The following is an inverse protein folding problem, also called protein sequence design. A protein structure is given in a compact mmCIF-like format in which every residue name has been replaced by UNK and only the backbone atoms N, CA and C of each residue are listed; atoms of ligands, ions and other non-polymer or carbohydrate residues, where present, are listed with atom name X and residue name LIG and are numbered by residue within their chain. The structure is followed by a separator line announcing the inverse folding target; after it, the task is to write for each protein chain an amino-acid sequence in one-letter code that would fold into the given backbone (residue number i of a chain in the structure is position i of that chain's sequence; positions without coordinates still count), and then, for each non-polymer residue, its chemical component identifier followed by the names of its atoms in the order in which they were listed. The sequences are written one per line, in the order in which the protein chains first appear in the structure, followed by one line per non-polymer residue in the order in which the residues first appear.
data_IF_714205689258
#
_entry.id   IF_714205689258
#
_cell.length_a   1.000
_cell.length_b   1.000
_cell.length_c   1.000
_cell.angle_alpha   90.00
_cell.angle_beta   90.00
_cell.angle_gamma   90.00
#
_symmetry.space_group_name_H-M   'P 1'
#
loop_
_entity.id
_entity.type
_entity.pdbx_description
1 polymer ?
#
# COMPACT_ATOMS: atom_id res chain seq x y z
N UNK A 1 -0.13 -2.29 -1.26
CA UNK A 1 -0.24 -3.99 -0.06
C UNK A 1 -0.92 -5.27 -1.33
N UNK A 2 -0.84 -6.16 -1.21
CA UNK A 2 -1.59 -7.17 -1.04
C UNK A 2 -2.42 -7.77 0.12
N UNK A 3 -3.79 -7.66 0.49
CA UNK A 3 -4.02 -8.73 1.21
C UNK A 3 -5.25 -9.65 0.18
N UNK A 4 -4.47 -11.07 1.13
CA UNK A 4 -5.71 -12.15 0.07
C UNK A 4 -5.99 -12.94 1.54
N UNK A 5 -7.09 -13.81 1.29
CA UNK A 5 -8.01 -14.85 1.99
C UNK A 5 -6.91 -15.68 2.89
N UNK A 6 -5.30 -15.88 1.93
CA UNK A 6 -4.51 -16.76 3.00
C UNK A 6 -3.67 -15.67 3.65
N UNK A 7 -4.40 -16.09 5.08
CA UNK A 7 -3.70 -15.27 5.67
C UNK A 7 -2.09 -15.19 6.16
N UNK A 8 -1.65 -14.67 6.75
CA UNK A 8 -0.01 -15.11 7.31
C UNK A 8 -0.51 -15.00 9.11
N UNK A 9 0.09 -15.55 9.63
CA UNK A 9 0.50 -15.77 10.90
C UNK A 9 1.52 -14.95 11.49
N UNK A 10 0.87 -14.31 12.67
CA UNK A 10 2.13 -13.28 13.32
C UNK A 10 2.38 -13.36 14.89
N UNK A 11 3.22 -13.17 15.67
CA UNK A 11 3.06 -13.62 16.46
C UNK A 11 2.03 -12.69 17.73
N UNK A 12 1.66 -13.21 18.72
CA UNK A 12 0.65 -12.41 19.81
C UNK A 12 0.95 -12.21 21.11
N UNK A 13 0.70 -11.01 21.74
CA UNK A 13 0.78 -11.47 23.42
C UNK A 13 -0.18 -12.63 23.55
N UNK A 14 0.29 -13.07 24.42
CA UNK A 14 -0.38 -14.28 24.96
C UNK A 14 0.02 -14.76 26.44
N UNK A 15 -0.77 -15.29 27.41
CA UNK A 15 -0.23 -15.47 28.57
C UNK A 15 0.81 -16.24 28.55
N UNK A 16 2.05 -16.18 29.35
CA UNK A 16 2.91 -17.16 29.56
C UNK A 16 2.54 -18.68 29.63
N UNK A 17 2.56 -19.64 28.96
CA UNK A 17 3.06 -21.05 28.75
C UNK A 17 1.55 -21.13 28.24
N UNK A 18 0.65 -20.20 27.32
CA UNK A 18 -0.84 -20.75 26.56
C UNK A 18 -0.22 -20.73 25.60
N UNK A 19 -0.73 -21.49 24.21
CA UNK A 19 -0.32 -21.58 22.77
C UNK A 19 -1.74 -20.85 21.89
N UNK A 20 -1.74 -20.00 21.99
CA UNK A 20 -2.96 -19.40 20.96
C UNK A 20 -2.74 -19.95 19.72
N UNK A 21 -4.41 -20.36 19.78
CA UNK A 21 -4.75 -20.81 18.49
C UNK A 21 -5.10 -19.46 17.40
N UNK A 22 -4.96 -19.67 15.94
CA UNK A 22 -5.17 -18.55 15.11
C UNK A 22 -6.01 -19.96 13.86
N UNK A 23 -6.64 -19.68 12.81
CA UNK A 23 -7.34 -20.25 12.13
C UNK A 23 -6.54 -19.96 10.63
N UNK A 24 -6.12 -20.82 9.87
CA UNK A 24 -5.44 -20.69 9.11
C UNK A 24 -6.11 -21.08 7.16
N UNK A 25 -6.60 -19.56 6.96
CA UNK A 25 -7.62 -20.21 5.78
C UNK A 25 -6.24 -19.70 4.12
N UNK A 26 -6.66 -21.10 3.50
CA UNK A 26 -5.65 -21.12 2.46
C UNK A 26 -6.63 -21.12 1.51
N UNK A 27 -7.35 -20.50 1.56
CA UNK A 27 -8.31 -19.84 -0.10
C UNK A 27 -7.29 -18.51 -0.40
N UNK A 28 -7.10 -17.90 -1.88
CA UNK A 28 -6.47 -17.65 -2.61
C UNK A 28 -6.88 -16.57 -3.38
N UNK A 29 -8.40 -15.75 -3.17
CA UNK A 29 -8.62 -14.54 -3.82
C UNK A 29 -8.09 -13.46 -3.00
N UNK A 30 -7.59 -12.46 -3.49
CA UNK A 30 -6.46 -11.59 -2.45
C UNK A 30 -7.15 -10.09 -3.31
N UNK A 31 -7.24 -9.33 -2.64
CA UNK A 31 -7.38 -7.44 -3.20
C UNK A 31 -6.17 -7.04 -3.22
N UNK A 32 -6.02 -5.12 -3.46
CA UNK A 32 -4.79 -4.71 -3.29
C UNK A 32 -5.43 -3.26 -3.34
N UNK A 33 -4.39 -3.00 -2.01
CA UNK A 33 -4.53 -1.54 -1.41
C UNK A 33 -3.51 -0.83 -1.89
N UNK A 34 -4.00 0.13 -2.46
CA UNK A 34 -3.06 1.31 -2.99
C UNK A 34 -3.07 2.64 -1.91
N UNK A 35 -1.78 2.79 -1.48
CA UNK A 35 -1.88 3.93 -0.62
C UNK A 35 -0.60 4.91 -0.84
N UNK A 36 -0.95 5.98 -0.43
CA UNK A 36 0.23 7.06 -0.77
C UNK A 36 -0.27 8.20 0.52
N UNK A 37 1.10 8.62 0.95
CA UNK A 37 1.22 9.41 2.18
C UNK A 37 1.73 10.72 1.82
N UNK A 38 1.52 12.26 2.69
CA UNK A 38 1.75 13.40 2.84
C UNK A 38 2.65 13.42 4.41
N UNK A 39 3.27 13.08 4.72
CA UNK A 39 3.82 12.65 6.13
C UNK A 39 3.25 14.41 6.73
N UNK A 40 3.84 15.25 5.70
CA UNK A 40 4.16 16.85 6.23
C UNK A 40 2.93 17.78 6.10
N UNK A 41 1.62 16.87 5.48
CA UNK A 41 0.46 17.19 6.03
C UNK A 41 -0.61 16.72 6.85
N UNK A 42 -0.10 15.18 7.17
CA UNK A 42 -0.81 14.86 7.71
C UNK A 42 -1.90 14.37 6.69
N UNK A 43 -1.90 13.97 5.55
CA UNK A 43 -2.62 13.54 4.30
C UNK A 43 -2.44 12.40 3.81
N UNK A 44 -3.66 11.71 2.98
CA UNK A 44 -2.82 10.59 2.05
C UNK A 44 -4.39 10.35 1.12
N UNK A 45 -3.76 9.41 0.61
CA UNK A 45 -5.09 8.50 -0.74
C UNK A 45 -4.97 7.35 -0.64
N UNK A 46 -6.25 6.76 -0.65
CA UNK A 46 -6.16 4.81 -0.55
C UNK A 46 -7.38 4.44 -1.78
N UNK A 47 -7.00 3.97 -1.85
CA UNK A 47 -7.55 2.33 -2.73
C UNK A 47 -8.09 1.00 -2.32
N UNK A 48 -9.04 0.62 -2.61
CA UNK A 48 -8.85 -1.09 -2.84
C UNK A 48 -9.37 -1.33 -4.18
N UNK A 49 -8.53 -2.21 -4.51
CA UNK A 49 -8.56 -2.64 -6.02
C UNK A 49 -8.39 -3.56 -6.45
N UNK A 50 -8.76 -4.81 -7.23
CA UNK A 50 -9.13 -6.31 -7.11
C UNK A 50 -7.72 -6.50 -7.66
N UNK A 51 -7.44 -5.46 -8.72
CA UNK A 51 -5.75 -5.76 -9.83
C UNK A 51 -4.85 -5.38 -9.46
N UNK A 52 -3.85 -5.48 -9.57
CA UNK A 52 -2.21 -4.62 -9.46
C UNK A 52 -1.80 -4.47 -10.87
N UNK A 53 -2.08 -4.23 -11.85
CA UNK A 53 -1.68 -3.39 -13.26
C UNK A 53 -1.58 -1.92 -13.41
N UNK A 54 -1.51 -1.54 -14.33
CA UNK A 54 -1.12 0.07 -14.94
C UNK A 54 -2.63 0.80 -14.62
N UNK A 55 -3.69 0.04 -14.74
CA UNK A 55 -4.92 1.05 -14.71
C UNK A 55 -5.16 0.79 -13.48
N UNK A 56 -5.09 0.09 -12.74
CA UNK A 56 -4.80 -0.13 -11.11
C UNK A 56 -4.17 1.52 -11.00
N UNK A 57 -2.65 1.39 -11.12
CA UNK A 57 -2.00 2.53 -10.86
C UNK A 57 -2.78 3.95 -11.42
N UNK A 58 -3.42 3.93 -12.68
CA UNK A 58 -4.12 4.94 -13.36
C UNK A 58 -5.24 5.71 -12.24
N UNK A 59 -5.79 4.96 -11.68
CA UNK A 59 -7.06 5.35 -10.81
C UNK A 59 -6.05 5.65 -9.50
N UNK A 60 -5.22 5.20 -9.06
CA UNK A 60 -4.36 5.36 -7.91
C UNK A 60 -3.98 6.91 -7.97
N UNK A 61 -3.46 7.21 -9.11
CA UNK A 61 -2.70 8.39 -9.28
C UNK A 61 -3.83 9.87 -9.67
N UNK A 62 -4.60 9.08 -10.20
CA UNK A 62 -6.09 10.47 -10.65
C UNK A 62 -6.47 10.67 -9.31
N UNK A 63 -6.65 9.72 -8.03
CA UNK A 63 -7.21 9.96 -6.91
C UNK A 63 -6.33 10.61 -5.79
N UNK A 64 -4.72 10.51 -6.00
CA UNK A 64 -3.93 11.66 -5.78
C UNK A 64 -3.47 12.88 -6.20
N UNK A 65 -3.71 13.33 -6.78
CA UNK A 65 -4.21 14.26 -7.92
C UNK A 65 -5.32 15.29 -7.18
N UNK A 66 -6.52 14.82 -6.83
CA UNK A 66 -7.77 15.52 -5.93
C UNK A 66 -7.15 15.79 -5.03
N UNK A 67 -6.09 15.24 -4.14
CA UNK A 67 -5.53 15.87 -2.94
C UNK A 67 -4.55 16.18 -2.81
N UNK A 68 -3.85 16.70 -3.64
CA UNK A 68 -2.64 17.73 -3.73
C UNK A 68 -3.48 18.92 -3.48
N UNK A 69 -3.16 19.88 -2.87
CA UNK A 69 -3.71 21.21 -2.52
C UNK A 69 -3.26 22.37 -3.60
N UNK A 70 -4.25 22.69 -4.06
CA UNK A 70 -5.09 23.39 -5.46
C UNK A 70 -3.34 24.75 -5.40
N UNK A 71 -3.03 24.43 -6.64
CA UNK A 71 -1.75 25.78 -7.00
C UNK A 71 -0.41 25.06 -6.48
N UNK A 72 -0.62 23.59 -5.82
CA UNK A 72 0.91 23.23 -5.36
C UNK A 72 0.97 21.78 -6.60
N UNK A 73 2.23 21.45 -6.29
CA UNK A 73 2.90 20.03 -6.67
C UNK A 73 3.43 19.14 -6.08
N UNK A 74 2.93 18.18 -6.61
CA UNK A 74 3.16 17.09 -5.09
C UNK A 74 4.32 16.09 -6.23
N UNK A 75 5.62 15.64 -5.39
CA UNK A 75 6.66 14.85 -6.06
C UNK A 75 5.93 13.48 -5.55
N UNK A 76 5.51 12.54 -6.15
CA UNK A 76 5.69 11.32 -5.13
C UNK A 76 6.55 10.48 -5.85
N UNK A 77 7.16 9.86 -4.15
CA UNK A 77 8.35 9.02 -4.23
C UNK A 77 7.38 7.45 -3.91
N UNK A 78 7.99 6.73 -5.33
CA UNK A 78 7.33 5.06 -5.73
C UNK A 78 8.65 4.13 -5.49
N UNK A 79 8.56 3.24 -5.74
CA UNK A 79 9.43 1.95 -5.71
C UNK A 79 9.18 1.59 -7.13
N UNK A 80 10.65 1.03 -7.91
CA UNK A 80 10.51 0.30 -8.87
C UNK A 80 9.86 -0.71 -9.60
N UNK A 81 8.68 -0.84 -9.20
CA UNK A 81 7.77 -1.84 -9.46
C UNK A 81 7.88 -1.69 -10.69
N UNK A 82 7.86 -2.69 -11.57
CA UNK A 82 7.77 -3.03 -13.74
C UNK A 82 6.91 -1.81 -14.28
N UNK A 83 5.21 -2.21 -13.51
CA UNK A 83 4.22 -1.29 -13.46
C UNK A 83 4.26 0.11 -13.35
N UNK A 84 4.73 0.72 -12.05
CA UNK A 84 5.05 1.85 -12.38
C UNK A 84 6.08 2.90 -13.20
N UNK A 85 6.81 2.48 -13.70
CA UNK A 85 7.08 2.79 -15.23
C UNK A 85 6.13 2.66 -16.20
N UNK A 86 5.32 2.39 -16.63
CA UNK A 86 4.39 1.73 -17.54
C UNK A 86 4.46 3.21 -18.22
N UNK A 87 4.64 3.29 -19.76
CA UNK A 87 4.44 4.23 -20.67
C UNK A 87 3.41 4.50 -20.85
N UNK A 88 2.04 3.91 -20.84
CA UNK A 88 0.45 4.18 -21.02
C UNK A 88 0.28 4.83 -19.87
N UNK A 89 0.98 5.37 -18.45
CA UNK A 89 0.41 5.98 -17.64
C UNK A 89 0.25 7.66 -17.81
N UNK A 90 -0.51 8.15 -17.74
CA UNK A 90 -0.79 9.68 -17.47
C UNK A 90 -1.00 10.14 -16.61
N UNK A 91 0.33 10.88 -16.04
CA UNK A 91 0.63 11.10 -14.94
C UNK A 91 0.31 12.23 -15.24
N UNK A 92 -1.06 13.19 -14.07
CA UNK A 92 -1.53 14.52 -13.57
C UNK A 92 -0.43 15.37 -13.85
N UNK A 93 -0.76 16.48 -14.17
CA UNK A 93 -0.18 17.70 -14.34
C UNK A 93 0.25 18.45 -13.08
N UNK A 94 -0.34 18.04 -12.10
CA UNK A 94 0.48 18.44 -10.59
C UNK A 94 1.17 17.49 -9.74
N UNK A 95 1.41 16.19 -10.41
CA UNK A 95 2.19 15.18 -9.74
C UNK A 95 3.83 14.92 -10.61
N UNK A 96 4.56 14.39 -10.33
CA UNK A 96 5.79 14.43 -10.82
C UNK A 96 5.99 13.14 -10.09
N UNK A 97 6.62 11.54 -11.08
CA UNK A 97 7.43 10.82 -10.15
C UNK A 97 8.50 10.78 -9.98
N UNK A 98 8.88 9.98 -9.08
CA UNK A 98 9.98 10.14 -8.51
C UNK A 98 10.87 8.79 -8.13
N UNK A 99 11.06 8.11 -8.81
CA UNK A 99 11.58 5.95 -8.37
C UNK A 99 12.54 6.61 -7.63
N UNK A 100 12.36 5.80 -6.19
CA UNK A 100 13.60 5.53 -5.28
C UNK A 100 14.67 4.21 -5.87
N UNK A 101 15.80 4.44 -4.94
CA UNK A 101 16.82 3.86 -5.48
C UNK A 101 15.96 2.28 -5.58
N UNK A 102 16.76 1.10 -6.24
CA UNK A 102 16.46 -0.57 -5.72
C UNK A 102 16.97 -0.44 -4.93
N UNK A 103 15.89 -1.35 -3.78
CA UNK A 103 16.21 -2.24 -2.46
C UNK A 103 16.59 -0.95 -1.52
N UNK A 104 15.57 0.20 -1.66
CA UNK A 104 15.75 0.99 -0.61
C UNK A 104 14.56 1.11 -0.16
N UNK A 105 13.67 0.27 0.56
CA UNK A 105 12.02 0.22 1.14
C UNK A 105 12.28 1.27 2.41
N UNK A 106 13.22 1.42 3.05
CA UNK A 106 13.24 2.11 4.08
C UNK A 106 13.18 4.25 3.65
N UNK A 107 13.48 3.98 2.42
CA UNK A 107 13.25 5.40 1.89
C UNK A 107 11.45 5.51 1.74
N UNK A 108 10.79 4.58 2.15
CA UNK A 108 9.46 4.36 1.45
C UNK A 108 8.12 4.94 3.06
N UNK A 109 8.08 5.74 3.33
CA UNK A 109 7.33 5.59 4.84
C UNK A 109 5.76 5.30 4.62
N UNK A 110 5.53 4.76 3.50
CA UNK A 110 3.65 4.15 3.11
C UNK A 110 4.12 2.79 3.73
N UNK A 111 5.06 2.02 3.40
CA UNK A 111 5.52 0.95 3.97
C UNK A 111 5.61 0.81 5.57
N UNK A 112 5.76 1.79 6.43
CA UNK A 112 5.71 1.93 7.72
C UNK A 112 4.11 1.57 8.12
N UNK A 113 3.09 2.35 7.50
CA UNK A 113 2.22 1.95 7.36
C UNK A 113 1.35 0.68 7.19
N UNK A 114 1.88 0.24 5.67
CA UNK A 114 1.60 -1.07 5.65
C UNK A 114 2.04 -2.19 6.80
N UNK A 115 3.09 -2.33 7.35
CA UNK A 115 3.43 -2.66 8.49
C UNK A 115 2.34 -2.78 9.58
N UNK A 116 2.08 -1.58 9.83
CA UNK A 116 1.56 -1.30 10.64
C UNK A 116 0.06 -1.74 11.04
N UNK A 117 -0.74 -1.51 9.97
CA UNK A 117 -2.09 -2.47 9.07
C UNK A 117 -2.11 -4.13 9.74
N UNK A 118 -1.08 -4.26 9.18
CA UNK A 118 -0.74 -6.14 9.07
C UNK A 118 -0.52 -6.37 10.67
N UNK A 119 0.26 -5.88 11.23
CA UNK A 119 0.50 -6.29 12.84
C UNK A 119 -0.87 -6.00 14.02
N UNK A 120 -1.45 -4.75 13.28
CA UNK A 120 -3.00 -4.74 14.33
C UNK A 120 -4.48 -5.26 13.36
N UNK A 121 -4.64 -5.08 11.99
CA UNK A 121 -5.96 -5.30 12.32
C UNK A 121 -6.02 -6.13 10.62
N UNK A 122 -4.39 -6.68 10.22
CA UNK A 122 -4.69 -8.04 8.78
C UNK A 122 -4.29 -9.31 9.13
N UNK A 123 -3.22 -9.25 10.07
CA UNK A 123 -2.55 -10.61 10.85
C UNK A 123 -3.54 -11.28 11.69
N UNK A 124 -3.56 -12.35 11.30
CA UNK A 124 -4.29 -13.81 12.16
C UNK A 124 -5.97 -13.47 11.85
N UNK A 125 -6.27 -13.11 10.89
CA UNK A 125 -7.84 -13.09 10.33
C UNK A 125 -8.12 -13.93 8.96
N UNK A 126 -9.58 -13.97 9.34
CA UNK A 126 -10.03 -14.54 8.36
C UNK A 126 -11.02 -13.71 7.49
N UNK A 127 -10.85 -13.45 5.78
CA UNK A 127 -11.58 -12.80 5.37
C UNK A 127 -12.38 -13.27 4.45
#
# INVERSE_FOLDING_TARGET
MRVGQKNKLTYRWARKGSRPRAVHDQRTQSTYLFGAVCPELGTGAALVLPACNSEAMQLHLDEIATKVTPGAHAILLLDQAGWHGAKILKVPRNISLMPLPPRAPELNGQENIWQYMRQNWLSNRVF
#
